data_IF_956329796375
#
_entry.id   IF_956329796375
#
_cell.length_a   1.000
_cell.length_b   1.000
_cell.length_c   1.000
_cell.angle_alpha   90.00
_cell.angle_beta   90.00
_cell.angle_gamma   90.00
#
_symmetry.space_group_name_H-M   'P 1'
#
loop_
_entity.id
_entity.type
_entity.pdbx_description
1 polymer ?
#
# COMPACT_ATOMS: atom_id res chain seq x y z
N UNK A 1 22.14 12.84 11.61
CA UNK A 1 21.24 13.95 12.59
C UNK A 1 21.27 14.74 11.02
N UNK A 2 20.08 14.37 10.32
CA UNK A 2 19.18 15.70 9.69
C UNK A 2 18.23 16.27 10.52
N UNK A 3 18.16 17.40 9.94
CA UNK A 3 17.58 18.66 10.77
C UNK A 3 15.71 18.88 10.25
N UNK A 4 15.53 19.07 11.42
CA UNK A 4 14.14 19.88 11.33
C UNK A 4 12.96 20.25 10.06
N UNK A 5 13.91 20.93 9.08
CA UNK A 5 13.66 21.47 8.24
C UNK A 5 13.40 21.33 7.06
N UNK A 6 12.93 20.02 6.99
CA UNK A 6 12.59 19.37 5.26
C UNK A 6 11.04 18.80 5.75
N UNK A 7 10.08 18.97 6.58
CA UNK A 7 8.84 18.63 7.00
C UNK A 7 8.13 19.85 6.70
N UNK A 8 7.99 20.87 6.72
CA UNK A 8 7.20 22.16 6.44
C UNK A 8 6.92 22.07 4.86
N UNK A 9 7.42 21.13 3.87
CA UNK A 9 7.00 21.07 2.95
C UNK A 9 6.22 19.26 2.48
N UNK A 10 6.39 18.60 3.25
CA UNK A 10 6.02 17.16 3.05
C UNK A 10 3.82 17.96 3.66
N UNK A 11 3.70 18.30 4.42
CA UNK A 11 2.41 18.93 5.19
C UNK A 11 1.87 19.36 3.47
N UNK A 12 2.58 20.38 2.75
CA UNK A 12 2.35 21.31 1.72
C UNK A 12 2.01 20.28 0.09
N UNK A 13 2.04 18.98 0.44
CA UNK A 13 1.35 17.92 -0.33
C UNK A 13 0.30 17.54 -0.51
N UNK A 14 -0.35 17.77 0.51
CA UNK A 14 -1.79 17.71 0.51
C UNK A 14 -2.46 18.77 0.69
N UNK A 15 -2.72 19.22 -0.95
CA UNK A 15 -2.88 19.94 -1.67
C UNK A 15 -4.48 19.60 -2.23
N UNK A 16 -5.44 19.42 -1.40
CA UNK A 16 -7.21 19.33 -1.62
C UNK A 16 -7.11 21.06 -1.49
N UNK A 17 -6.93 21.68 -2.17
CA UNK A 17 -7.39 23.28 -2.03
C UNK A 17 -8.99 24.06 -1.85
N UNK A 18 -9.26 24.47 -1.23
CA UNK A 18 -9.84 25.92 -0.67
C UNK A 18 -9.41 27.18 0.04
N UNK A 19 -8.78 27.69 -1.36
CA UNK A 19 -8.60 28.89 -1.58
C UNK A 19 -8.01 30.08 -0.13
N UNK A 20 -7.09 30.52 0.01
CA UNK A 20 -6.53 32.15 -0.56
C UNK A 20 -5.09 32.23 -0.94
N UNK A 21 -5.57 33.25 -2.16
CA UNK A 21 -4.32 33.91 -2.66
C UNK A 21 -3.08 34.14 -2.94
N UNK A 22 -2.45 34.42 -4.12
CA UNK A 22 -1.75 35.36 -4.33
C UNK A 22 0.03 35.44 -4.30
N UNK A 23 0.63 34.97 -5.49
CA UNK A 23 2.11 35.16 -6.06
C UNK A 23 2.45 34.55 -6.89
N UNK A 24 1.77 34.13 -8.02
CA UNK A 24 2.54 35.09 -9.52
C UNK A 24 3.93 34.26 -9.96
N UNK A 25 3.92 34.11 -11.55
CA UNK A 25 5.35 33.56 -12.63
C UNK A 25 6.06 32.71 -11.98
N UNK A 26 5.74 31.42 -13.08
CA UNK A 26 6.40 31.29 -14.97
C UNK A 26 5.48 29.99 -14.70
N UNK A 27 4.71 29.87 -16.06
CA UNK A 27 5.64 29.49 -17.42
C UNK A 27 4.38 28.39 -17.94
N UNK A 28 3.30 28.83 -18.99
CA UNK A 28 2.44 28.35 -18.85
C UNK A 28 3.14 26.91 -20.26
N UNK A 29 1.93 25.64 -19.89
CA UNK A 29 1.98 24.49 -20.89
C UNK A 29 0.12 24.59 -20.97
N UNK A 30 0.06 24.42 -22.85
CA UNK A 30 -1.43 24.50 -23.13
C UNK A 30 -2.28 23.88 -22.73
N UNK A 31 -3.65 24.13 -21.86
CA UNK A 31 -4.68 23.52 -22.09
C UNK A 31 -5.23 22.50 -22.88
N UNK A 32 -5.64 21.71 -23.12
CA UNK A 32 -6.40 20.81 -24.13
C UNK A 32 -7.94 20.98 -22.86
N UNK A 33 -9.00 21.76 -22.89
CA UNK A 33 -10.05 21.41 -22.58
C UNK A 33 -10.74 20.14 -22.54
N UNK A 34 -12.05 19.50 -21.10
CA UNK A 34 -12.35 18.08 -21.04
C UNK A 34 -13.48 19.09 -21.45
N UNK A 35 -14.34 18.81 -22.91
CA UNK A 35 -15.98 18.98 -23.15
C UNK A 35 -16.58 18.62 -21.73
N UNK A 36 -17.62 19.35 -21.10
CA UNK A 36 -18.11 18.73 -19.99
C UNK A 36 -19.63 17.64 -20.47
N UNK A 37 -18.96 16.31 -19.81
CA UNK A 37 -20.23 15.94 -19.85
C UNK A 37 -20.54 15.04 -18.03
N UNK A 38 -21.55 15.88 -17.91
CA UNK A 38 -21.98 15.36 -16.69
C UNK A 38 -22.40 14.43 -15.85
N UNK A 39 -21.15 13.63 -15.16
CA UNK A 39 -20.81 12.99 -14.90
C UNK A 39 -22.02 12.74 -13.27
N UNK A 40 -23.32 12.01 -13.25
CA UNK A 40 -23.97 11.89 -11.95
C UNK A 40 -23.21 11.55 -10.99
N UNK A 41 -23.11 12.19 -10.18
CA UNK A 41 -22.15 11.64 -8.53
C UNK A 41 -23.04 10.76 -8.01
N UNK A 42 -22.59 9.47 -8.30
CA UNK A 42 -23.12 8.50 -7.18
C UNK A 42 -22.57 8.83 -5.68
N UNK A 43 -23.01 9.36 -4.77
CA UNK A 43 -22.89 9.28 -3.42
C UNK A 43 -23.44 8.29 -3.02
N UNK A 44 -22.79 7.19 -2.67
CA UNK A 44 -22.96 5.94 -2.81
C UNK A 44 -21.92 5.66 -1.50
N UNK A 45 -21.04 6.29 -0.39
CA UNK A 45 -20.50 6.02 0.80
C UNK A 45 -21.04 5.18 1.88
N UNK A 46 -20.84 4.15 1.67
CA UNK A 46 -21.31 3.18 2.93
C UNK A 46 -20.94 4.42 4.14
N UNK A 47 -22.56 3.76 4.95
CA UNK A 47 -22.55 4.80 6.75
C UNK A 47 -21.94 3.95 7.67
N UNK A 48 -20.60 4.11 7.92
CA UNK A 48 -19.99 3.65 8.74
C UNK A 48 -20.55 3.56 10.18
N UNK A 49 -20.63 2.49 10.94
CA UNK A 49 -21.10 2.91 12.40
C UNK A 49 -19.51 2.88 13.48
N UNK A 50 -19.71 3.80 14.47
CA UNK A 50 -18.63 4.09 15.06
C UNK A 50 -19.13 4.23 16.54
N UNK A 51 -18.11 4.27 17.38
CA UNK A 51 -18.16 4.81 19.16
C UNK A 51 -18.28 6.36 18.89
N UNK A 52 -17.33 6.86 18.02
CA UNK A 52 -17.32 8.12 17.90
C UNK A 52 -17.31 8.71 16.06
N UNK A 53 -17.90 9.62 16.01
CA UNK A 53 -18.31 9.80 14.54
C UNK A 53 -17.57 11.65 14.62
N UNK A 54 -16.70 11.96 13.78
CA UNK A 54 -16.82 13.90 13.30
C UNK A 54 -16.85 14.13 12.22
N UNK A 55 -17.97 14.34 12.27
CA UNK A 55 -18.35 14.75 10.88
C UNK A 55 -18.22 16.59 10.63
N UNK A 56 -17.43 17.27 9.83
CA UNK A 56 -17.54 18.22 9.34
C UNK A 56 -16.84 19.34 10.60
N UNK A 57 -16.76 18.75 11.74
CA UNK A 57 -16.07 19.29 12.88
C UNK A 57 -14.73 19.25 13.25
N UNK A 58 -14.12 19.41 14.17
CA UNK A 58 -12.30 19.20 14.62
C UNK A 58 -12.44 18.46 16.12
N UNK A 59 -11.61 17.39 15.87
CA UNK A 59 -11.42 17.09 17.56
C UNK A 59 -9.94 16.67 17.84
N UNK A 60 -9.50 17.31 19.08
CA UNK A 60 -8.31 16.81 19.62
C UNK A 60 -7.98 16.00 20.69
N UNK A 61 -7.61 14.95 20.99
CA UNK A 61 -7.32 13.85 22.32
C UNK A 61 -6.18 13.47 22.15
N UNK A 62 -5.53 13.62 23.51
CA UNK A 62 -4.22 13.27 24.39
C UNK A 62 -4.43 12.29 25.31
N UNK A 63 -3.91 11.43 25.38
CA UNK A 63 -3.26 10.42 26.62
C UNK A 63 -4.57 9.73 26.54
N UNK A 64 -5.98 9.78 25.93
CA UNK A 64 -6.93 8.82 26.01
C UNK A 64 -6.80 7.07 25.69
N UNK A 65 -7.63 6.60 26.37
CA UNK A 65 -7.85 5.17 25.66
C UNK A 65 -9.28 4.86 24.75
N UNK A 66 -9.57 4.76 23.85
CA UNK A 66 -10.51 4.69 23.42
C UNK A 66 -10.76 3.23 22.71
N UNK A 67 -11.90 2.65 22.76
CA UNK A 67 -12.43 1.57 22.74
C UNK A 67 -13.87 1.25 21.68
N UNK A 68 -13.86 0.06 21.12
CA UNK A 68 -14.67 -0.77 20.04
C UNK A 68 -14.95 -2.10 20.60
N UNK A 69 -16.00 -2.69 20.64
CA UNK A 69 -15.98 -4.32 21.12
C UNK A 69 -17.12 -4.79 20.11
N UNK A 70 -17.96 -4.54 19.57
CA UNK A 70 -19.23 -4.37 18.68
C UNK A 70 -18.74 -4.71 17.06
N UNK A 71 -19.26 -5.54 16.77
CA UNK A 71 -18.95 -6.24 15.39
C UNK A 71 -19.90 -4.61 14.35
N UNK A 72 -18.45 -4.40 13.24
CA UNK A 72 -18.90 -3.81 12.42
C UNK A 72 -18.71 -2.21 12.98
N UNK A 73 -18.01 -2.01 13.59
CA UNK A 73 -18.35 -0.59 14.65
C UNK A 73 -16.80 -0.18 14.52
N UNK A 74 -16.54 0.87 14.01
CA UNK A 74 -15.13 1.52 14.14
C UNK A 74 -15.10 2.37 15.67
N UNK A 75 -14.01 2.65 16.01
CA UNK A 75 -13.71 3.59 17.47
C UNK A 75 -13.66 5.16 17.16
N UNK A 76 -13.36 5.11 15.58
CA UNK A 76 -13.80 6.65 15.00
C UNK A 76 -13.86 6.52 13.80
N UNK A 77 -14.88 7.35 13.58
CA UNK A 77 -14.95 7.69 12.36
C UNK A 77 -14.71 9.05 11.96
N UNK A 78 -13.84 9.86 10.69
CA UNK A 78 -13.75 10.83 10.64
C UNK A 78 -14.38 11.11 9.45
N UNK A 79 -15.30 12.04 8.89
CA UNK A 79 -15.56 12.26 7.60
C UNK A 79 -16.29 14.00 6.90
N UNK A 80 -16.40 14.06 5.73
CA UNK A 80 -16.90 15.95 5.32
C UNK A 80 -16.13 16.64 5.68
N UNK A 81 -15.20 16.50 5.75
CA UNK A 81 -13.88 17.94 6.23
C UNK A 81 -13.92 18.16 7.26
N UNK A 82 -14.40 16.81 8.22
CA UNK A 82 -13.68 16.90 9.51
C UNK A 82 -12.20 16.94 9.93
N UNK A 83 -11.61 16.52 11.12
CA UNK A 83 -10.53 16.74 11.53
C UNK A 83 -10.33 16.38 12.66
N UNK A 84 -9.35 14.94 13.10
CA UNK A 84 -9.35 14.71 14.37
C UNK A 84 -7.79 14.51 14.47
N UNK A 85 -7.07 14.84 16.00
CA UNK A 85 -5.60 14.67 16.12
C UNK A 85 -5.64 13.59 17.39
N UNK A 86 -4.96 12.52 17.36
CA UNK A 86 -4.86 11.84 18.30
C UNK A 86 -3.46 11.77 18.59
N UNK A 87 -3.10 11.68 20.22
CA UNK A 87 -1.57 12.46 20.67
C UNK A 87 -1.43 11.04 21.89
N UNK A 88 -0.87 10.44 21.76
CA UNK A 88 -0.06 9.38 23.11
C UNK A 88 -1.14 8.42 23.61
N UNK A 89 -2.03 8.02 22.23
CA UNK A 89 -3.63 7.43 22.32
C UNK A 89 -3.57 5.92 22.58
N UNK A 90 -4.12 5.37 23.41
CA UNK A 90 -4.37 3.76 23.29
C UNK A 90 -5.67 3.64 22.52
N UNK A 91 -5.51 2.76 21.65
CA UNK A 91 -6.87 2.21 21.03
C UNK A 91 -7.05 1.03 20.51
N UNK A 92 -8.52 0.49 20.92
CA UNK A 92 -8.25 -1.21 21.14
C UNK A 92 -9.79 -1.44 20.35
N UNK A 93 -9.54 -2.32 19.23
CA UNK A 93 -10.83 -3.06 18.88
C UNK A 93 -10.94 -4.32 18.48
N UNK A 94 -12.08 -4.93 19.34
CA UNK A 94 -12.54 -6.12 19.62
C UNK A 94 -13.26 -7.07 18.85
N UNK A 95 -14.36 -6.50 18.22
CA UNK A 95 -15.50 -6.53 17.59
C UNK A 95 -15.11 -7.36 16.30
N UNK A 96 -15.66 -8.45 15.69
CA UNK A 96 -15.39 -8.87 14.51
C UNK A 96 -16.15 -8.38 13.32
N UNK A 97 -15.96 -8.85 11.56
CA UNK A 97 -16.95 -8.68 10.86
C UNK A 97 -16.98 -10.43 10.64
N UNK A 98 -18.41 -10.53 10.06
CA UNK A 98 -18.79 -11.94 9.17
C UNK A 98 -18.64 -11.76 7.94
N UNK A 99 -18.71 -10.28 7.37
CA UNK A 99 -18.34 -10.49 6.17
C UNK A 99 -16.47 -9.87 5.46
N UNK A 100 -16.00 -10.84 4.91
CA UNK A 100 -14.56 -10.59 4.91
C UNK A 100 -14.21 -10.31 3.85
N UNK A 101 -15.24 -8.93 2.55
CA UNK A 101 -15.35 -8.38 2.07
C UNK A 101 -15.43 -6.83 2.40
N UNK A 102 -16.13 -6.50 3.43
CA UNK A 102 -16.17 -5.46 4.93
C UNK A 102 -14.96 -4.99 4.59
N UNK A 103 -14.05 -6.07 5.21
CA UNK A 103 -12.89 -5.62 5.62
C UNK A 103 -11.75 -4.78 4.37
N UNK A 104 -12.30 -4.33 3.46
CA UNK A 104 -11.56 -3.75 2.31
C UNK A 104 -12.03 -2.18 2.10
N UNK A 105 -13.08 -1.95 2.83
CA UNK A 105 -14.07 -1.17 2.59
C UNK A 105 -13.29 0.04 4.13
N UNK A 106 -13.15 -0.58 5.04
CA UNK A 106 -12.83 0.04 6.77
C UNK A 106 -13.79 -0.77 7.23
N UNK A 107 -15.12 -1.01 7.02
CA UNK A 107 -15.93 -1.36 7.66
C UNK A 107 -15.63 -1.77 9.04
N UNK A 108 -14.35 -2.51 9.64
CA UNK A 108 -14.80 -3.21 10.89
C UNK A 108 -13.19 -2.44 11.29
N UNK A 109 -12.64 -1.43 10.31
CA UNK A 109 -11.34 -0.74 10.95
C UNK A 109 -11.50 -0.53 12.29
N UNK A 110 -10.41 -0.35 13.17
CA UNK A 110 -10.15 0.67 14.37
C UNK A 110 -10.76 2.28 14.47
N UNK A 111 -9.91 2.60 13.66
CA UNK A 111 -10.16 4.40 13.11
C UNK A 111 -9.94 4.39 11.24
N UNK A 112 -11.26 5.65 11.11
CA UNK A 112 -11.00 5.65 9.78
C UNK A 112 -11.20 6.95 9.36
N UNK A 113 -10.36 7.74 8.21
CA UNK A 113 -10.85 8.41 7.43
C UNK A 113 -11.66 8.05 6.33
N UNK A 114 -13.13 8.60 6.05
CA UNK A 114 -13.81 8.65 5.40
C UNK A 114 -13.73 9.76 4.39
N UNK A 115 -14.21 9.67 3.42
CA UNK A 115 -14.43 10.86 2.28
C UNK A 115 -14.38 11.95 3.02
N UNK A 116 -13.00 13.08 2.23
CA UNK A 116 -13.24 14.36 3.39
C UNK A 116 -12.22 14.54 5.12
N UNK A 117 -12.64 13.61 5.10
CA UNK A 117 -12.09 13.24 6.61
C UNK A 117 -10.34 12.91 6.59
N UNK A 118 -9.83 13.95 7.71
CA UNK A 118 -8.67 13.86 7.86
C UNK A 118 -8.45 13.93 9.52
N UNK A 119 -7.16 12.40 9.79
CA UNK A 119 -6.88 11.63 10.79
C UNK A 119 -5.20 12.10 10.87
N UNK A 120 -4.67 12.58 12.28
CA UNK A 120 -3.14 12.82 12.47
C UNK A 120 -3.80 11.61 14.23
N UNK A 121 -2.59 10.81 13.66
CA UNK A 121 -2.08 10.29 14.83
C UNK A 121 -0.35 10.61 14.96
N UNK A 122 -0.11 10.59 16.39
CA UNK A 122 1.91 10.76 17.07
C UNK A 122 1.86 9.81 18.39
N UNK A 123 2.45 9.22 18.05
CA UNK A 123 2.89 8.71 19.11
C UNK A 123 1.44 7.26 20.07
N UNK A 124 1.37 6.94 19.50
CA UNK A 124 -0.11 5.93 19.59
C UNK A 124 0.04 4.62 19.55
N UNK A 125 -0.59 3.88 19.61
CA UNK A 125 -0.65 2.47 20.03
C UNK A 125 -2.10 2.08 19.64
N UNK A 126 -1.74 1.11 18.72
CA UNK A 126 -3.35 0.21 18.38
C UNK A 126 -3.19 -0.81 18.39
N UNK A 127 -4.22 -1.47 18.70
CA UNK A 127 -4.29 -3.27 19.16
C UNK A 127 -5.92 -3.81 18.64
N UNK A 128 -5.66 -4.48 17.32
CA UNK A 128 -7.08 -5.18 17.29
C UNK A 128 -7.19 -6.56 17.19
N UNK A 129 -8.31 -6.87 17.87
CA UNK A 129 -8.74 -8.64 18.00
C UNK A 129 -9.51 -8.87 17.47
N UNK A 130 -10.37 -8.18 16.62
CA UNK A 130 -11.30 -8.85 15.99
C UNK A 130 -10.84 -9.51 14.27
N UNK A 131 -12.05 -10.50 13.60
CA UNK A 131 -11.70 -10.50 12.21
C UNK A 131 -12.07 -9.84 11.47
N UNK A 132 -11.74 -9.10 10.44
CA UNK A 132 -11.54 -8.09 9.56
C UNK A 132 -11.15 -7.10 10.13
N UNK A 133 -10.56 -6.76 11.37
CA UNK A 133 -10.22 -5.50 11.84
C UNK A 133 -8.79 -4.68 11.68
N UNK A 134 -8.90 -4.63 10.77
CA UNK A 134 -7.86 -3.05 10.77
C UNK A 134 -7.44 -2.08 11.41
N UNK A 135 -6.27 -1.67 11.47
CA UNK A 135 -6.05 -0.83 12.58
C UNK A 135 -6.17 0.46 12.04
N UNK A 136 -5.99 1.06 10.78
CA UNK A 136 -5.97 1.62 9.91
C UNK A 136 -6.64 2.10 9.15
N UNK A 137 -7.68 2.98 8.79
CA UNK A 137 -8.13 2.98 7.08
C UNK A 137 -8.30 4.49 6.77
N UNK A 138 -8.11 4.80 5.60
CA UNK A 138 -8.22 6.11 4.75
C UNK A 138 -9.01 5.30 3.50
N UNK A 139 -10.18 5.78 3.31
CA UNK A 139 -11.73 5.41 2.09
C UNK A 139 -12.51 6.52 1.72
N UNK A 140 -12.24 6.72 0.28
CA UNK A 140 -12.84 7.55 -0.56
C UNK A 140 -12.00 9.51 -1.13
N UNK A 141 -12.69 9.84 -1.42
CA UNK A 141 -12.31 10.72 -2.06
C UNK A 141 -11.90 11.61 -0.85
N UNK A 142 -10.58 12.17 -0.79
CA UNK A 142 -9.84 13.21 -0.06
C UNK A 142 -9.93 12.97 1.35
N UNK A 143 -10.02 11.21 1.28
CA UNK A 143 -9.64 10.96 3.17
C UNK A 143 -8.37 10.51 2.59
N UNK A 144 -7.86 11.14 4.31
CA UNK A 144 -6.17 11.40 4.27
C UNK A 144 -5.76 11.29 5.74
N UNK A 145 -4.81 9.73 6.12
CA UNK A 145 -4.66 9.94 7.30
C UNK A 145 -3.04 10.47 7.27
N UNK A 146 -2.50 10.92 8.41
CA UNK A 146 -0.90 11.40 8.60
C UNK A 146 -0.70 10.17 10.21
N UNK A 147 0.35 9.73 9.76
CA UNK A 147 0.69 8.69 11.12
C UNK A 147 2.05 8.69 11.27
N UNK A 148 2.15 9.02 13.05
CA UNK A 148 3.62 9.00 13.23
C UNK A 148 4.21 7.99 14.19
N UNK A 149 5.13 7.89 14.73
CA UNK A 149 5.66 6.87 15.46
C UNK A 149 4.29 5.72 16.70
N UNK A 150 3.95 5.29 15.65
CA UNK A 150 2.65 4.40 16.51
C UNK A 150 2.77 2.71 15.99
N UNK A 151 2.77 2.55 17.34
CA UNK A 151 2.77 0.76 17.03
C UNK A 151 1.40 0.11 16.79
N UNK A 152 1.49 -0.45 15.96
CA UNK A 152 0.31 -1.50 15.43
C UNK A 152 0.59 -2.75 15.41
N UNK A 153 -0.57 -3.56 16.29
CA UNK A 153 -0.90 -4.62 16.14
C UNK A 153 -1.86 -5.58 15.80
N UNK A 154 -2.21 -6.12 14.89
CA UNK A 154 -2.87 -7.30 14.79
C UNK A 154 -3.18 -8.51 14.35
N UNK A 155 -4.16 -9.09 14.82
CA UNK A 155 -4.20 -10.45 15.78
C UNK A 155 -4.89 -11.19 14.74
N UNK A 156 -6.28 -11.09 14.34
CA UNK A 156 -7.13 -12.25 14.15
C UNK A 156 -7.01 -11.94 12.37
N UNK A 157 -7.73 -12.61 11.71
CA UNK A 157 -7.51 -12.77 9.80
C UNK A 157 -8.42 -11.80 9.15
N UNK A 158 -7.97 -10.74 8.14
CA UNK A 158 -8.10 -10.58 7.11
C UNK A 158 -8.33 -8.73 7.91
N UNK A 159 -7.18 -8.69 8.96
CA UNK A 159 -6.85 -7.71 9.29
C UNK A 159 -5.63 -6.34 9.18
N UNK A 160 -6.06 -5.56 8.31
CA UNK A 160 -4.88 -5.12 7.87
C UNK A 160 -4.29 -3.83 8.94
N UNK A 161 -2.92 -3.62 8.53
CA UNK A 161 -2.46 -2.53 10.15
C UNK A 161 -3.03 -1.02 9.27
N UNK A 162 -2.33 -0.93 8.03
CA UNK A 162 -2.84 0.25 7.78
C UNK A 162 -2.99 0.02 5.87
N UNK A 163 -4.34 0.80 5.79
CA UNK A 163 -4.95 0.71 4.18
C UNK A 163 -5.91 1.52 3.84
N UNK A 164 -5.34 1.73 2.60
CA UNK A 164 -5.87 2.98 1.88
C UNK A 164 -6.53 2.70 0.32
N UNK A 165 -7.87 2.95 0.31
CA UNK A 165 -8.62 2.65 -0.78
C UNK A 165 -9.28 3.56 -0.97
N UNK A 166 -9.96 3.75 -2.29
CA UNK A 166 -10.97 4.38 -3.42
C UNK A 166 -10.49 5.39 -3.10
N UNK A 167 -9.43 6.37 -3.45
CA UNK A 167 -8.46 7.32 -3.52
C UNK A 167 -8.14 8.15 -2.56
N UNK A 168 -8.43 7.34 -1.24
CA UNK A 168 -7.63 7.17 0.08
C UNK A 168 -6.09 7.63 -0.14
N UNK A 169 -5.62 8.37 0.75
CA UNK A 169 -4.42 8.66 1.20
C UNK A 169 -3.63 8.20 2.64
N UNK A 170 -2.84 7.44 3.06
CA UNK A 170 -1.91 7.99 4.18
C UNK A 170 -0.43 7.89 3.84
N UNK A 171 -0.01 8.96 4.83
CA UNK A 171 1.79 9.17 5.08
C UNK A 171 1.72 8.95 6.52
N UNK A 172 2.29 7.86 5.78
CA UNK A 172 3.03 7.11 7.32
C UNK A 172 4.80 7.66 7.72
N UNK A 173 4.94 7.61 9.09
CA UNK A 173 6.57 7.77 9.09
C UNK A 173 6.62 6.49 10.82
N UNK A 174 8.09 6.29 11.24
CA UNK A 174 7.98 5.43 11.90
C UNK A 174 7.27 4.76 12.55
N UNK A 175 6.96 3.95 11.90
CA UNK A 175 5.97 2.88 12.16
C UNK A 175 5.93 1.41 12.36
N UNK A 176 5.68 0.57 13.62
CA UNK A 176 6.16 -0.78 14.49
C UNK A 176 4.68 -1.50 14.25
N UNK A 177 5.00 -2.57 13.01
CA UNK A 177 3.36 -2.76 13.02
C UNK A 177 3.86 -4.77 13.03
N UNK A 178 2.92 -4.87 13.42
CA UNK A 178 2.73 -6.49 13.79
C UNK A 178 1.33 -7.07 13.53
N UNK A 179 1.39 -8.13 12.40
CA UNK A 179 -0.14 -8.85 12.07
C UNK A 179 0.09 -10.30 11.87
N UNK A 180 -0.51 -10.93 12.39
CA UNK A 180 -0.53 -12.39 12.73
C UNK A 180 -1.34 -12.98 12.13
N UNK A 181 -2.45 -12.70 11.77
CA UNK A 181 -4.03 -13.40 11.03
C UNK A 181 -3.45 -13.71 9.52
N UNK A 182 -4.50 -14.79 8.85
CA UNK A 182 -4.29 -14.94 7.50
C UNK A 182 -4.79 -13.58 6.65
N UNK A 183 -4.22 -13.37 5.63
CA UNK A 183 -4.92 -12.42 4.72
C UNK A 183 -4.76 -11.03 5.22
N UNK A 184 -3.59 -10.76 5.99
CA UNK A 184 -3.36 -9.64 6.71
C UNK A 184 -2.36 -8.46 6.84
N UNK A 185 -2.12 -7.74 5.27
CA UNK A 185 -1.08 -7.06 5.42
C UNK A 185 -0.60 -6.11 6.09
N UNK A 186 0.44 -5.69 6.38
CA UNK A 186 0.75 -5.01 7.30
C UNK A 186 0.72 -3.15 6.76
N UNK A 187 0.96 -3.28 5.27
CA UNK A 187 0.59 -2.26 4.22
C UNK A 187 -0.42 -2.47 3.19
N UNK A 188 -1.55 -2.57 2.95
CA UNK A 188 -2.54 -1.64 1.85
C UNK A 188 -3.04 -1.14 1.21
N UNK A 189 -2.10 -1.01 -0.05
CA UNK A 189 -2.76 0.28 -0.64
C UNK A 189 -3.85 -0.82 -1.78
N UNK A 190 -5.19 -0.38 -1.27
CA UNK A 190 -6.57 -1.31 -1.98
C UNK A 190 -6.95 -0.86 -3.24
N UNK A 191 -7.61 -1.25 -3.94
CA UNK A 191 -8.71 -1.23 -5.04
C UNK A 191 -9.48 0.38 -5.05
N UNK A 192 -9.34 0.86 -6.61
CA UNK A 192 -9.59 2.24 -6.33
C UNK A 192 -8.92 3.26 -6.43
N UNK A 193 -7.74 3.31 -6.70
CA UNK A 193 -6.57 4.00 -6.71
C UNK A 193 -6.05 4.26 -4.89
N UNK A 194 -5.94 3.61 -4.26
CA UNK A 194 -5.72 3.61 -2.66
C UNK A 194 -4.18 3.96 -3.27
N UNK A 195 -3.40 5.32 -1.99
CA UNK A 195 -2.03 5.25 -2.20
C UNK A 195 -1.54 5.30 -0.38
N UNK A 196 -0.24 5.06 -0.38
CA UNK A 196 0.17 5.01 0.76
C UNK A 196 1.72 5.39 0.36
N UNK A 197 2.25 6.23 1.14
CA UNK A 197 3.93 6.84 1.24
C UNK A 197 4.43 6.57 2.81
N UNK A 198 5.07 5.82 2.59
CA UNK A 198 5.76 5.64 4.06
C UNK A 198 6.97 5.98 4.61
N UNK A 199 7.54 6.27 5.68
CA UNK A 199 8.96 5.77 5.49
C UNK A 199 9.41 5.64 7.23
N UNK A 200 10.48 4.58 7.37
CA UNK A 200 11.07 4.35 8.72
C UNK A 200 9.84 2.93 9.35
N UNK A 201 8.92 2.10 8.33
CA UNK A 201 8.24 0.96 8.69
C UNK A 201 9.30 0.15 8.92
N UNK A 202 9.09 -0.50 10.31
CA UNK A 202 9.59 -1.66 10.89
C UNK A 202 8.40 -3.01 11.10
N UNK A 203 8.68 -4.17 11.46
CA UNK A 203 8.04 -5.44 11.64
C UNK A 203 7.88 -6.30 10.86
N UNK A 204 6.69 -7.21 11.28
CA UNK A 204 6.41 -8.38 10.91
C UNK A 204 5.09 -8.92 10.75
N UNK A 205 4.76 -9.87 9.47
CA UNK A 205 4.06 -10.45 9.09
C UNK A 205 4.12 -11.76 9.28
N UNK A 206 2.88 -12.66 10.06
CA UNK A 206 2.86 -14.10 10.65
C UNK A 206 1.65 -15.06 9.67
N UNK A 207 1.02 -14.30 9.47
CA UNK A 207 -0.25 -15.25 8.30
C UNK A 207 0.04 -15.66 7.32
N UNK A 208 -0.55 -16.67 6.95
CA UNK A 208 -0.61 -17.62 5.36
C UNK A 208 -1.35 -16.18 4.81
N UNK A 209 -0.66 -15.86 3.46
CA UNK A 209 -1.32 -15.44 3.08
C UNK A 209 -0.97 -13.76 2.57
N UNK A 210 -0.71 -13.21 3.99
CA UNK A 210 -0.03 -12.32 4.66
C UNK A 210 0.71 -11.36 4.64
N UNK A 211 1.41 -10.72 3.11
CA UNK A 211 2.11 -10.03 2.87
C UNK A 211 2.37 -8.77 3.70
N UNK A 212 3.44 -8.42 3.74
CA UNK A 212 3.84 -7.22 4.53
C UNK A 212 3.36 -5.98 3.69
N UNK A 213 3.36 -5.94 2.49
CA UNK A 213 3.03 -4.74 1.58
C UNK A 213 2.27 -5.81 0.45
N UNK A 214 0.65 -4.56 0.28
CA UNK A 214 0.32 -5.57 -0.52
C UNK A 214 -0.17 -4.08 -1.35
N UNK A 215 0.44 -3.83 -2.91
CA UNK A 215 -0.40 -3.06 -3.78
C UNK A 215 -1.34 -2.94 -4.76
N UNK A 216 -2.55 -2.93 -4.72
CA UNK A 216 -3.22 -2.82 -5.95
C UNK A 216 -3.53 -1.44 -5.91
N UNK A 217 -2.71 -0.64 -5.65
CA UNK A 217 -2.91 0.89 -5.91
C UNK A 217 -1.34 1.50 -6.12
N UNK A 218 -1.31 2.71 -5.37
CA UNK A 218 0.15 3.38 -5.34
C UNK A 218 0.34 2.72 -3.88
N UNK A 219 2.02 2.45 -4.12
CA UNK A 219 2.91 2.31 -2.88
C UNK A 219 3.78 2.55 -2.88
N UNK A 220 4.92 3.77 -1.81
CA UNK A 220 5.72 4.12 -1.71
C UNK A 220 6.48 4.16 -0.58
N UNK A 221 7.51 2.72 -0.27
CA UNK A 221 8.45 2.77 0.68
C UNK A 221 9.88 3.01 1.23
N UNK A 222 10.29 3.90 1.93
CA UNK A 222 11.68 4.39 1.90
C UNK A 222 12.14 4.06 3.54
N UNK A 223 13.87 3.88 4.01
CA UNK A 223 14.41 3.50 4.64
C UNK A 223 13.15 2.53 5.64
N UNK A 224 12.78 1.09 5.21
CA UNK A 224 11.87 0.61 5.73
C UNK A 224 12.25 -0.69 5.84
N UNK A 225 12.28 -1.83 7.02
CA UNK A 225 12.72 -3.20 7.45
C UNK A 225 11.34 -4.13 8.09
N UNK A 226 11.10 -4.97 6.59
CA UNK A 226 9.66 -6.02 7.06
C UNK A 226 10.28 -7.64 6.50
N UNK A 227 9.43 -8.10 8.17
CA UNK A 227 9.64 -9.79 7.27
C UNK A 227 8.57 -10.51 7.58
N UNK A 228 8.52 -11.57 6.56
CA UNK A 228 7.17 -11.78 6.44
C UNK A 228 7.30 -13.36 6.37
N UNK A 229 6.81 -14.23 7.64
CA UNK A 229 7.06 -15.21 7.63
C UNK A 229 6.40 -16.52 7.43
N UNK A 230 5.15 -16.18 6.60
CA UNK A 230 4.38 -17.07 6.18
C UNK A 230 3.66 -17.13 4.55
N UNK A 231 4.28 -15.68 4.00
CA UNK A 231 4.00 -15.40 2.53
C UNK A 231 5.08 -14.35 1.77
N UNK A 232 4.63 -14.14 1.06
CA UNK A 232 5.65 -13.09 -0.11
C UNK A 232 5.45 -12.04 1.14
N UNK A 233 7.10 -11.00 0.66
CA UNK A 233 7.42 -10.10 1.98
C UNK A 233 6.42 -8.80 1.11
N UNK A 234 6.34 -8.92 -0.30
CA UNK A 234 5.22 -8.17 -1.24
C UNK A 234 4.79 -8.64 -1.78
N UNK A 235 3.16 -8.14 -2.17
CA UNK A 235 3.09 -8.29 -3.63
C UNK A 235 2.78 -7.46 -4.65
N UNK A 236 2.53 -7.54 -5.86
CA UNK A 236 2.17 -6.05 -6.45
C UNK A 236 0.89 -6.82 -7.82
N UNK A 237 -0.01 -6.27 -7.29
CA UNK A 237 -1.46 -7.09 -8.21
C UNK A 237 -2.00 -6.16 -8.92
N UNK A 238 -1.41 -6.23 -10.19
CA UNK A 238 -1.80 -6.17 -12.07
C UNK A 238 -1.26 -4.79 -12.24
N UNK A 239 -1.97 -3.64 -12.92
CA UNK A 239 -1.24 -2.18 -13.21
C UNK A 239 -1.63 -1.57 -12.38
N UNK A 240 -0.57 -2.00 -11.02
CA UNK A 240 -0.45 -0.73 -10.15
C UNK A 240 1.26 -0.84 -10.01
N UNK A 241 1.53 0.12 -8.88
CA UNK A 241 2.73 0.22 -8.95
C UNK A 241 3.46 -0.26 -7.16
N UNK A 242 4.95 -0.21 -7.15
CA UNK A 242 5.70 -0.20 -5.72
C UNK A 242 7.03 0.42 -6.15
N UNK A 243 7.28 1.44 -5.32
CA UNK A 243 8.50 2.01 -4.73
C UNK A 243 9.03 1.35 -3.91
N UNK A 244 10.60 1.21 -3.59
CA UNK A 244 10.92 0.57 -2.60
C UNK A 244 12.52 1.33 -2.60
N UNK A 245 12.69 2.60 -1.59
CA UNK A 245 13.95 3.00 -1.69
C UNK A 245 15.08 2.75 -0.30
N UNK A 246 15.76 2.26 0.02
CA UNK A 246 16.52 1.86 0.69
C UNK A 246 15.80 0.76 1.72
N UNK A 247 14.77 -0.06 1.45
CA UNK A 247 13.69 -0.85 2.12
C UNK A 247 14.68 -1.86 2.06
N UNK A 248 14.24 -3.06 2.91
CA UNK A 248 14.72 -4.50 2.96
C UNK A 248 13.40 -5.18 3.40
N UNK A 249 12.85 -5.89 2.23
CA UNK A 249 11.69 -6.91 2.40
C UNK A 249 13.21 -8.03 2.42
N UNK A 250 12.19 -9.24 3.78
CA UNK A 250 12.49 -10.72 3.77
C UNK A 250 11.25 -11.56 4.06
N UNK A 251 11.25 -12.54 2.53
CA UNK A 251 9.69 -13.80 2.89
C UNK A 251 11.09 -14.78 3.71
N UNK A 252 10.57 -15.26 4.81
CA UNK A 252 11.18 -16.67 5.36
C UNK A 252 10.43 -18.10 4.87
N UNK A 253 9.05 -17.58 4.57
CA UNK A 253 8.13 -18.76 4.58
C UNK A 253 7.61 -19.31 2.77
N UNK A 254 7.64 -18.58 2.26
CA UNK A 254 7.61 -18.59 0.73
C UNK A 254 8.42 -18.31 -0.02
N UNK A 255 8.04 -19.12 -1.23
CA UNK A 255 9.75 -19.17 -2.81
C UNK A 255 9.25 -18.44 -3.08
N UNK A 256 8.50 -17.03 -3.00
CA UNK A 256 8.66 -15.70 -3.46
C UNK A 256 8.95 -14.51 -2.45
N UNK A 257 9.87 -13.38 -2.83
CA UNK A 257 10.22 -12.12 -2.01
C UNK A 257 9.08 -11.45 -2.35
N UNK A 258 8.83 -10.83 -3.36
CA UNK A 258 8.02 -9.91 -4.12
C UNK A 258 7.29 -10.73 -5.25
N UNK A 259 5.70 -11.11 -5.31
CA UNK A 259 5.07 -11.58 -6.45
C UNK A 259 4.28 -10.53 -7.01
N UNK A 260 4.87 -10.43 -7.64
CA UNK A 260 3.73 -9.53 -8.88
C UNK A 260 3.18 -10.58 -10.10
N UNK A 261 1.47 -9.94 -9.90
CA UNK A 261 0.85 -10.87 -10.78
C UNK A 261 -0.42 -10.30 -11.24
N UNK A 262 -1.38 -10.79 -12.10
CA UNK A 262 -2.80 -10.50 -12.07
C UNK A 262 -3.76 -11.61 -11.67
N UNK A 263 -5.23 -11.40 -11.21
CA UNK A 263 -5.70 -12.36 -10.77
C UNK A 263 -6.01 -13.05 -12.01
N UNK A 264 -7.22 -13.93 -11.87
CA UNK A 264 -8.24 -14.63 -12.80
C UNK A 264 -9.29 -13.57 -13.32
N UNK A 265 -8.91 -13.85 -14.68
CA UNK A 265 -10.28 -12.63 -15.06
C UNK A 265 -11.38 -13.04 -14.50
N UNK A 266 -12.51 -12.50 -13.51
CA UNK A 266 -13.85 -12.89 -13.09
C UNK A 266 -13.93 -12.64 -11.29
N UNK A 267 -12.58 -12.76 -11.20
CA UNK A 267 -12.49 -12.81 -9.38
C UNK A 267 -12.98 -10.83 -8.87
N UNK A 268 -14.28 -11.07 -8.21
CA UNK A 268 -14.85 -10.05 -8.18
C UNK A 268 -14.68 -8.98 -7.89
N UNK A 269 -13.38 -8.00 -7.78
CA UNK A 269 -13.35 -6.73 -7.43
C UNK A 269 -12.54 -6.06 -8.69
N UNK A 270 -12.88 -5.93 -10.05
CA UNK A 270 -12.26 -5.87 -11.28
C UNK A 270 -13.53 -4.93 -12.13
N UNK A 271 -14.19 -4.02 -11.35
CA UNK A 271 -14.29 -2.72 -12.71
C UNK A 271 -13.33 -2.35 -13.40
N UNK A 272 -13.15 -3.63 -14.91
CA UNK A 272 -12.00 -3.24 -15.84
C UNK A 272 -10.61 -3.88 -14.88
N UNK A 273 -10.10 -4.89 -15.29
CA UNK A 273 -8.59 -5.13 -15.54
C UNK A 273 -7.82 -4.15 -16.42
N UNK A 274 -7.06 -3.34 -15.54
CA UNK A 274 -6.73 -2.27 -16.22
C UNK A 274 -5.73 -2.71 -17.25
N UNK A 275 -5.41 -2.56 -18.59
CA UNK A 275 -4.78 -3.14 -19.48
C UNK A 275 -3.37 -2.14 -19.10
N UNK A 276 -2.63 -2.71 -18.15
CA UNK A 276 -1.75 -1.79 -18.32
C UNK A 276 -0.23 -2.95 -17.45
N UNK A 277 0.99 -2.00 -17.11
CA UNK A 277 2.22 -2.58 -16.78
C UNK A 277 2.26 -2.58 -15.55
N UNK A 278 2.45 -3.85 -14.59
CA UNK A 278 2.62 -3.65 -13.47
C UNK A 278 4.31 -2.92 -12.82
N UNK A 279 4.28 -1.46 -12.02
CA UNK A 279 5.69 -1.46 -12.32
C UNK A 279 6.22 -1.21 -10.62
N UNK A 280 7.40 -2.21 -10.89
CA UNK A 280 8.26 -1.74 -9.80
C UNK A 280 9.27 -1.75 -9.41
N UNK A 281 9.76 -0.37 -8.57
CA UNK A 281 11.13 0.19 -8.63
C UNK A 281 11.93 0.00 -6.75
N UNK A 282 12.73 -0.69 -7.29
CA UNK A 282 13.75 -1.08 -6.22
C UNK A 282 15.04 -0.41 -6.00
N UNK A 283 15.42 0.94 -5.18
CA UNK A 283 16.53 1.12 -5.23
C UNK A 283 17.30 1.23 -3.89
N UNK A 284 19.07 0.71 -3.70
CA UNK A 284 19.10 0.49 -2.68
C UNK A 284 18.56 -0.64 -1.96
N UNK A 285 18.95 -0.72 -0.82
CA UNK A 285 18.07 -1.90 0.11
C UNK A 285 18.23 -3.63 0.29
N UNK A 286 17.23 -4.08 0.22
CA UNK A 286 17.50 -5.47 -0.19
C UNK A 286 16.09 -5.92 -0.67
N UNK A 287 15.98 -7.20 -1.72
CA UNK A 287 14.81 -7.91 -1.63
C UNK A 287 15.15 -9.37 -1.56
N UNK A 288 14.43 -10.03 -0.51
CA UNK A 288 15.16 -11.34 -0.44
C UNK A 288 14.07 -12.55 -0.09
N UNK A 289 14.55 -13.88 -0.27
CA UNK A 289 13.50 -14.95 -0.12
C UNK A 289 14.21 -15.91 0.18
N UNK A 290 14.38 -16.80 1.20
CA UNK A 290 14.77 -17.65 1.91
C UNK A 290 14.74 -19.30 0.95
N UNK A 291 14.08 -19.03 0.73
CA UNK A 291 13.35 -20.56 0.37
C UNK A 291 13.33 -20.54 -2.16
N UNK A 292 13.25 -19.62 -2.48
CA UNK A 292 12.97 -19.43 -4.23
C UNK A 292 13.53 -18.07 -4.38
N UNK A 293 12.49 -17.55 -5.56
CA UNK A 293 13.29 -16.05 -6.02
C UNK A 293 12.81 -14.87 -5.13
N UNK A 294 13.57 -13.95 -5.36
CA UNK A 294 13.43 -13.11 -4.53
C UNK A 294 12.45 -12.10 -5.64
N UNK A 295 12.39 -12.01 -6.69
CA UNK A 295 11.53 -11.33 -7.71
C UNK A 295 10.20 -12.67 -8.37
N UNK A 296 9.49 -12.51 -8.03
CA UNK A 296 8.60 -13.31 -9.23
C UNK A 296 7.03 -12.69 -9.90
N UNK A 297 7.51 -13.09 -11.24
CA UNK A 297 6.22 -12.43 -12.29
C UNK A 297 5.40 -13.81 -12.74
N UNK A 298 3.93 -13.53 -12.78
CA UNK A 298 3.29 -13.79 -13.33
C UNK A 298 1.76 -13.73 -14.21
N UNK A 299 1.73 -14.50 -15.15
CA UNK A 299 0.16 -14.10 -15.41
C UNK A 299 0.32 -12.02 -15.68
N UNK A 300 1.10 -11.35 -16.04
CA UNK A 300 1.18 -9.94 -15.98
C UNK A 300 2.04 -9.39 -16.66
N UNK A 301 2.10 -8.45 -17.96
CA UNK A 301 2.90 -7.37 -18.06
C UNK A 301 3.50 -6.64 -16.54
N UNK A 302 5.20 -6.77 -16.97
CA UNK A 302 5.58 -5.81 -15.59
C UNK A 302 6.56 -5.46 -16.32
N UNK A 303 6.69 -4.30 -16.00
CA UNK A 303 8.53 -3.50 -15.40
C UNK A 303 9.02 -3.33 -14.14
N UNK A 304 10.60 -3.41 -13.93
CA UNK A 304 11.06 -4.15 -12.74
C UNK A 304 12.49 -3.24 -13.21
N UNK A 305 12.78 -1.96 -12.07
CA UNK A 305 13.19 -1.42 -12.31
C UNK A 305 14.66 -1.53 -11.09
N UNK A 306 16.11 -1.73 -11.12
CA UNK A 306 16.81 -2.33 -10.01
C UNK A 306 18.02 -1.23 -10.25
N UNK A 307 17.88 -0.22 -9.02
CA UNK A 307 19.53 0.47 -9.22
C UNK A 307 19.87 0.67 -7.44
N UNK A 308 21.12 1.74 -7.73
CA UNK A 308 21.42 1.89 -6.60
C UNK A 308 22.02 0.81 -5.92
N UNK A 309 22.56 0.11 -6.48
CA UNK A 309 23.29 -1.26 -5.96
C UNK A 309 22.24 -2.32 -4.74
N UNK A 310 20.74 -2.03 -5.29
CA UNK A 310 19.87 -3.23 -4.06
C UNK A 310 20.15 -4.58 -4.10
N UNK A 311 20.07 -5.24 -3.16
CA UNK A 311 20.36 -6.47 -3.19
C UNK A 311 18.93 -7.32 -3.62
N UNK A 312 19.28 -8.15 -4.76
CA UNK A 312 18.23 -8.61 -5.08
C UNK A 312 18.66 -10.62 -5.18
N UNK A 313 17.91 -10.94 -3.96
CA UNK A 313 18.76 -12.56 -3.68
C UNK A 313 17.68 -13.51 -3.36
N UNK A 314 17.72 -14.42 -4.23
CA UNK A 314 16.71 -16.07 -4.07
C UNK A 314 17.62 -16.92 -3.40
N UNK A 315 17.06 -17.63 -1.92
CA UNK A 315 17.67 -18.82 -1.62
C UNK A 315 17.71 -19.84 -2.46
N UNK A 316 17.04 -19.86 -3.58
CA UNK A 316 17.19 -21.14 -4.75
C UNK A 316 18.15 -20.78 -5.83
N UNK A 317 19.11 -19.50 -5.33
CA UNK A 317 20.13 -19.07 -6.61
C UNK A 317 19.77 -18.16 -7.21
N UNK A 318 17.70 -18.02 -7.50
CA UNK A 318 17.35 -17.19 -8.90
C UNK A 318 16.96 -15.84 -7.74
N UNK A 319 17.65 -15.00 -8.44
CA UNK A 319 16.94 -13.39 -8.10
C UNK A 319 15.55 -12.75 -9.17
N UNK A 320 15.48 -13.20 -10.21
CA UNK A 320 14.55 -13.32 -11.24
C UNK A 320 14.08 -14.07 -11.99
N UNK A 321 12.63 -14.72 -11.57
CA UNK A 321 12.11 -15.58 -12.24
C UNK A 321 10.76 -15.00 -13.19
N UNK A 322 10.19 -15.65 -14.27
CA UNK A 322 9.17 -14.99 -14.54
C UNK A 322 9.12 -16.57 -15.33
N UNK A 323 7.27 -16.92 -14.91
CA UNK A 323 6.93 -18.58 -15.37
C UNK A 323 5.32 -18.13 -15.05
N UNK A 324 4.63 -19.52 -15.85
CA UNK A 324 3.22 -19.43 -15.43
C UNK A 324 3.00 -20.43 -13.83
N UNK A 325 2.43 -19.24 -13.31
CA UNK A 325 1.90 -19.78 -12.03
C UNK A 325 0.46 -19.95 -11.56
N UNK A 326 -0.58 -20.21 -10.44
CA UNK A 326 -1.59 -20.47 -10.05
C UNK A 326 -2.72 -19.60 -10.54
N UNK A 327 -2.44 -18.76 -11.46
CA UNK A 327 -3.30 -17.59 -11.84
C UNK A 327 -3.27 -17.58 -13.19
N UNK A 328 -4.59 -17.12 -14.10
CA UNK A 328 -4.32 -16.50 -15.22
C UNK A 328 -5.29 -18.60 -15.96
N UNK A 329 -5.00 -17.96 -17.30
CA UNK A 329 -5.77 -19.22 -18.28
C UNK A 329 -4.21 -20.08 -18.53
N UNK A 330 -5.09 -21.50 -18.03
CA UNK A 330 -3.34 -22.45 -18.34
C UNK A 330 -3.12 -22.32 -19.94
N UNK A 331 -1.84 -22.22 -20.35
CA UNK A 331 -1.06 -22.10 -21.31
C UNK A 331 -1.14 -20.65 -22.22
N UNK A 332 -1.69 -19.54 -20.89
CA UNK A 332 -1.84 -18.00 -21.49
C UNK A 332 -1.02 -17.19 -20.27
N UNK A 333 -0.66 -17.76 -19.05
CA UNK A 333 -0.27 -17.18 -17.42
C UNK A 333 0.65 -16.63 -17.60
N UNK A 334 1.64 -16.98 -18.09
CA UNK A 334 3.18 -16.69 -17.96
C UNK A 334 3.45 -14.97 -17.77
N UNK A 335 4.83 -15.00 -17.40
CA UNK A 335 4.60 -13.71 -16.90
C UNK A 335 5.58 -12.98 -17.94
N UNK A 336 5.61 -11.57 -18.67
CA UNK A 336 5.89 -10.91 -19.23
C UNK A 336 7.02 -9.94 -18.49
N UNK A 337 7.94 -9.84 -18.72
CA UNK A 337 9.38 -8.70 -17.85
C UNK A 337 9.76 -8.09 -18.74
N UNK A 338 9.57 -6.91 -18.75
CA UNK A 338 10.67 -5.69 -18.77
C UNK A 338 11.88 -5.61 -17.82
N UNK A 339 12.70 -5.58 -17.53
CA UNK A 339 13.64 -5.59 -16.54
C UNK A 339 14.83 -4.61 -16.90
N UNK A 340 15.12 -3.78 -16.21
CA UNK A 340 16.36 -2.79 -15.43
C UNK A 340 16.75 -2.87 -14.79
N UNK A 341 18.40 -3.33 -14.50
CA UNK A 341 19.40 -3.68 -13.62
C UNK A 341 20.37 -2.71 -13.72
N UNK A 342 21.01 -1.77 -13.09
CA UNK A 342 22.56 -1.28 -12.75
C UNK A 342 23.10 -2.79 -12.51
N UNK A 343 22.94 -4.18 -12.43
CA UNK A 343 23.69 -5.05 -12.49
C UNK A 343 23.78 -5.38 -11.15
N UNK A 344 23.19 -4.63 -9.88
CA UNK A 344 23.66 -5.57 -8.47
C UNK A 344 22.03 -6.79 -8.00
N UNK A 345 22.35 -7.42 -8.95
CA UNK A 345 21.65 -8.82 -8.87
C UNK A 345 22.58 -9.92 -8.02
N UNK A 346 22.24 -10.87 -7.36
CA UNK A 346 22.83 -11.75 -6.90
C UNK A 346 21.47 -13.14 -6.91
N UNK A 347 21.98 -13.66 -8.38
CA UNK A 347 21.67 -14.96 -8.67
C UNK A 347 21.25 -14.91 -10.26
N UNK A 348 20.70 -15.92 -10.62
CA UNK A 348 20.30 -16.13 -12.29
C UNK A 348 18.72 -15.38 -12.36
N UNK A 349 18.97 -15.38 -13.21
CA UNK A 349 17.38 -14.83 -14.46
C UNK A 349 16.47 -15.88 -14.98
N UNK A 350 15.76 -16.68 -14.52
CA UNK A 350 14.73 -17.62 -15.18
C UNK A 350 13.21 -17.21 -15.67
N UNK A 351 13.03 -18.18 -16.84
CA UNK A 351 11.88 -17.79 -17.05
C UNK A 351 11.41 -19.66 -17.86
N UNK A 352 9.95 -19.48 -18.45
CA UNK A 352 10.01 -20.56 -18.70
C UNK A 352 9.37 -20.26 -19.97
N UNK A 353 8.28 -21.37 -21.08
CA UNK A 353 8.10 -21.43 -22.33
C UNK A 353 7.00 -20.63 -22.68
N UNK A 354 6.28 -20.43 -21.86
CA UNK A 354 5.05 -19.75 -21.53
C UNK A 354 5.42 -17.92 -21.12
N UNK A 355 6.57 -17.62 -20.71
CA UNK A 355 7.19 -16.31 -20.04
C UNK A 355 8.30 -15.57 -21.06
N UNK A 356 8.65 -14.50 -20.64
CA UNK A 356 9.65 -13.74 -21.38
C UNK A 356 10.16 -12.61 -20.28
N UNK A 357 11.88 -12.47 -20.21
CA UNK A 357 12.23 -11.48 -19.62
C UNK A 357 13.03 -10.56 -20.27
N UNK A 358 12.91 -9.29 -21.18
CA UNK A 358 13.63 -8.20 -21.53
C UNK A 358 14.74 -7.33 -20.90
N UNK A 359 15.61 -7.74 -20.98
CA UNK A 359 16.71 -6.45 -20.63
C UNK A 359 17.16 -5.11 -21.09
N UNK A 360 16.74 -4.38 -20.46
CA UNK A 360 16.82 -3.16 -21.09
C UNK A 360 18.23 -2.80 -20.05
N UNK A 361 19.37 -2.03 -20.92
CA UNK A 361 20.56 -1.10 -20.30
C UNK A 361 20.15 0.18 -19.77
N UNK A 362 20.74 0.59 -18.79
CA UNK A 362 20.49 1.82 -18.27
C UNK A 362 20.84 3.29 -19.99
N UNK A 363 21.40 2.93 -20.70
CA UNK A 363 21.55 4.02 -21.92
C UNK A 363 20.90 3.88 -22.47
N UNK A 364 19.67 3.05 -22.59
CA UNK A 364 18.54 3.25 -23.79
C UNK A 364 17.46 3.98 -23.01
N UNK A 365 17.23 4.64 -21.83
CA UNK A 365 16.29 5.73 -21.47
C UNK A 365 16.49 7.21 -21.52
N UNK A 366 17.97 7.74 -21.32
CA UNK A 366 17.86 8.99 -21.35
C UNK A 366 16.84 10.12 -22.40
N UNK A 367 16.72 9.12 -23.15
CA UNK A 367 15.34 9.44 -24.40
C UNK A 367 13.88 9.67 -23.38
N UNK A 368 13.58 8.48 -22.76
CA UNK A 368 12.41 8.61 -22.94
C UNK A 368 11.67 8.37 -21.69
N UNK A 369 12.54 8.65 -20.14
CA UNK A 369 11.84 8.36 -18.86
C UNK A 369 12.21 9.56 -18.26
N UNK A 370 10.82 10.18 -18.66
CA UNK A 370 10.22 11.18 -17.01
C UNK A 370 10.27 10.32 -16.26
N UNK A 371 11.30 10.93 -15.04
CA UNK A 371 11.45 10.73 -13.64
C UNK A 371 9.93 11.41 -13.47
N UNK A 372 9.11 11.12 -12.70
CA UNK A 372 7.98 11.36 -11.89
C UNK A 372 8.65 12.67 -10.66
#
# INVERSE_FOLDING_TARGET
MMTKGAWSKLAALCACTVAAAALSSCGAVAKKEPQAQAAATAENSAVLRAVTVVDGDSLTLEGQTLCADEADQSVLVVKNGGSVVLRNCTITKTGGTADSASAIEGVNAALVAQSGGNLVLENCTIETDGKGASALAAVGDNACVVVSDTTITTRQEASAGVMAAANGCILAQNLAIETQGAYSPMLYAGTGSGTIQASGVEGRSSGAYAPCVYSRGTLTLEDSEMVAYASACAVLEGANSLSLTQTALESQGSEMGVLVFQPDAGQAEQTQADSGMAELWVSGGRVTAAQGAALYVTNTEAYICITDSAQVQGGSGVAVKAAAGQWGSSGNNGGRLVLRSDGAMEGAIEYDSLSSVETVTAAETEANAKTP
#
